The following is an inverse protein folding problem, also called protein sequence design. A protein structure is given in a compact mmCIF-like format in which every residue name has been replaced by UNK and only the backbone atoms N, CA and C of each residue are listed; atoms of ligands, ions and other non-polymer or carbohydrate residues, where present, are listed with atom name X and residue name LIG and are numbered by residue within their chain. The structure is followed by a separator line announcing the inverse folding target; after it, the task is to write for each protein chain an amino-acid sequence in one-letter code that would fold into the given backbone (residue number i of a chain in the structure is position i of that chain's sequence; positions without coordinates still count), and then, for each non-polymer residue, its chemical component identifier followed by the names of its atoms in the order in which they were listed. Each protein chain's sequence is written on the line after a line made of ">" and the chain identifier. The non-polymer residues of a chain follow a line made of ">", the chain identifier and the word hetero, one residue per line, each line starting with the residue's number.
data_IF_275110188680
#
_entry.id   IF_275110188680
#
_cell.length_a   1.000
_cell.length_b   1.000
_cell.length_c   1.000
_cell.angle_alpha   90.00
_cell.angle_beta   90.00
_cell.angle_gamma   90.00
#
_symmetry.space_group_name_H-M   'P 1'
#
loop_
_entity.id
_entity.type
_entity.pdbx_description
1 polymer ?
#
# COMPACT_ATOMS: atom_id res chain seq x y z
N UNK A 1 18.82 15.75 22.88
CA UNK A 1 18.72 16.29 21.52
C UNK A 1 17.25 16.00 21.40
N UNK A 2 16.77 17.10 20.31
CA UNK A 2 15.59 16.88 19.96
C UNK A 2 15.36 16.12 19.06
N UNK A 3 14.38 15.05 19.58
CA UNK A 3 13.38 13.85 18.82
C UNK A 3 13.05 14.64 17.41
N UNK A 4 12.57 14.46 16.56
CA UNK A 4 12.07 15.18 15.25
C UNK A 4 10.83 14.66 15.62
N UNK A 5 10.17 13.47 15.93
CA UNK A 5 9.13 12.92 16.14
C UNK A 5 8.93 13.73 17.83
N UNK A 6 7.11 14.39 17.79
CA UNK A 6 6.80 14.27 19.25
C UNK A 6 5.76 13.74 19.75
N UNK A 7 4.76 13.81 18.73
CA UNK A 7 3.31 13.04 18.64
C UNK A 7 3.30 12.02 18.24
N UNK A 8 3.41 10.96 18.88
CA UNK A 8 3.28 9.37 17.99
C UNK A 8 1.59 8.69 17.86
N UNK A 9 1.77 7.86 17.25
CA UNK A 9 0.19 7.30 16.63
C UNK A 9 0.21 6.33 16.63
N UNK A 10 -0.10 5.59 17.58
CA UNK A 10 -0.09 3.71 17.59
C UNK A 10 -1.67 3.74 17.00
N UNK A 11 -1.07 2.51 16.29
CA UNK A 11 -2.62 1.99 14.97
C UNK A 11 -2.03 0.31 14.86
N UNK A 12 -3.41 -0.37 15.56
CA UNK A 12 -3.21 -1.85 15.74
C UNK A 12 -4.10 -2.82 14.62
N UNK A 13 -4.02 -3.67 14.26
CA UNK A 13 -4.44 -4.92 13.31
C UNK A 13 -5.95 -4.58 14.03
N UNK A 14 -6.86 -4.48 12.89
CA UNK A 14 -8.51 -4.39 13.37
C UNK A 14 -9.23 -6.05 13.95
N UNK A 15 -9.60 -5.87 14.68
CA UNK A 15 -10.21 -6.85 15.12
C UNK A 15 -9.11 -7.89 16.02
N UNK A 16 -8.10 -7.67 16.16
CA UNK A 16 -7.00 -8.43 16.44
C UNK A 16 -6.41 -8.19 18.70
N UNK A 17 -7.26 -8.68 19.36
CA UNK A 17 -7.51 -8.16 20.69
C UNK A 17 -5.83 -8.97 21.33
N UNK A 18 -4.94 -9.64 20.63
CA UNK A 18 -3.95 -10.03 21.32
C UNK A 18 -2.74 -9.05 21.13
N UNK A 19 -3.03 -7.53 20.35
CA UNK A 19 -2.05 -6.71 20.07
C UNK A 19 -2.03 -5.72 21.13
N UNK A 20 -3.38 -6.05 22.31
CA UNK A 20 -3.52 -4.95 23.46
C UNK A 20 -2.41 -4.59 24.38
N UNK A 21 -1.88 -5.78 24.85
CA UNK A 21 -0.67 -5.69 25.44
C UNK A 21 0.34 -5.41 25.17
N UNK A 22 0.81 -5.88 23.83
CA UNK A 22 1.99 -5.58 22.97
C UNK A 22 2.01 -3.70 22.96
N UNK A 23 0.83 -3.33 22.59
CA UNK A 23 0.57 -1.67 22.18
C UNK A 23 0.56 -0.91 23.68
N UNK A 24 0.25 -1.52 24.60
CA UNK A 24 0.39 -0.72 26.11
C UNK A 24 1.33 -0.92 26.26
N UNK A 25 2.44 -1.86 26.35
CA UNK A 25 3.83 -1.77 26.67
C UNK A 25 4.49 -0.42 25.83
N UNK A 26 4.80 -0.51 24.54
CA UNK A 26 5.13 0.36 23.59
C UNK A 26 4.75 1.68 23.63
N UNK A 27 3.52 2.28 24.11
CA UNK A 27 2.96 3.35 24.40
C UNK A 27 3.13 3.74 25.84
N UNK A 28 3.69 3.15 26.77
CA UNK A 28 4.25 3.42 28.06
C UNK A 28 5.65 3.53 27.89
N UNK A 29 6.05 2.87 27.29
CA UNK A 29 7.95 3.07 26.77
C UNK A 29 7.62 4.68 26.43
N UNK A 30 7.32 4.89 25.16
CA UNK A 30 6.94 6.27 24.49
C UNK A 30 6.86 7.19 25.16
N UNK A 31 6.14 7.02 26.22
CA UNK A 31 5.74 8.32 27.08
C UNK A 31 6.35 8.27 27.98
N UNK A 32 7.23 7.21 28.37
CA UNK A 32 8.68 7.41 29.24
C UNK A 32 9.99 8.04 28.45
N UNK A 33 9.30 7.89 27.49
CA UNK A 33 10.81 9.12 26.80
C UNK A 33 10.30 10.22 26.35
N UNK A 34 9.08 10.88 26.92
CA UNK A 34 8.30 12.14 27.03
C UNK A 34 7.55 12.35 25.66
N UNK A 35 7.47 11.34 24.58
CA UNK A 35 6.33 11.86 23.43
C UNK A 35 5.25 11.51 23.72
N UNK A 36 4.22 12.01 22.66
CA UNK A 36 2.96 12.31 23.24
C UNK A 36 2.06 11.23 22.37
N UNK A 37 1.59 9.89 23.10
CA UNK A 37 0.76 8.81 22.27
C UNK A 37 -0.35 9.08 22.22
N UNK A 38 -0.87 9.29 20.92
CA UNK A 38 -2.23 8.82 20.69
C UNK A 38 -2.54 7.38 20.19
N UNK A 39 -3.92 6.82 20.23
CA UNK A 39 -4.28 5.74 19.59
C UNK A 39 -5.27 5.73 18.55
N UNK A 40 -5.47 5.16 18.00
CA UNK A 40 -6.55 5.36 16.92
C UNK A 40 -7.77 4.10 17.00
N UNK A 41 -9.04 4.64 16.75
CA UNK A 41 -10.43 4.37 17.34
C UNK A 41 -10.52 3.14 17.21
N UNK A 42 -10.38 2.69 16.28
CA UNK A 42 -10.36 1.46 15.97
C UNK A 42 -9.16 0.29 17.25
N UNK A 43 -8.18 0.47 17.12
CA UNK A 43 -7.35 0.11 17.95
C UNK A 43 -8.09 0.57 19.10
N UNK A 44 -8.24 1.12 19.90
CA UNK A 44 -8.70 1.88 20.71
C UNK A 44 -9.62 1.07 21.74
N UNK A 45 -10.40 0.46 21.08
CA UNK A 45 -12.17 -0.60 20.55
C UNK A 45 -10.85 -1.89 22.30
N UNK A 46 -9.49 -2.44 21.95
CA UNK A 46 -8.92 -3.31 22.60
C UNK A 46 -8.31 -3.13 23.97
N UNK A 47 -8.49 -1.91 23.96
CA UNK A 47 -7.65 -1.47 25.29
C UNK A 47 -8.97 -0.11 26.03
N UNK A 48 -9.57 -1.19 26.13
CA UNK A 48 -10.63 -0.04 27.24
C UNK A 48 -10.03 0.25 28.78
N UNK A 49 -10.30 1.76 28.54
CA UNK A 49 -9.95 2.15 29.85
C UNK A 49 -8.57 2.72 29.97
N UNK A 50 -7.75 2.57 28.72
CA UNK A 50 -6.58 3.55 28.76
C UNK A 50 -6.83 4.72 28.73
N UNK A 51 -5.37 5.42 29.39
CA UNK A 51 -5.73 6.71 29.63
C UNK A 51 -5.27 7.83 28.19
N UNK A 52 -5.09 6.97 27.03
CA UNK A 52 -3.88 7.44 26.21
C UNK A 52 -5.47 8.25 25.14
N UNK A 53 -5.14 9.41 24.41
CA UNK A 53 -5.68 10.18 23.56
C UNK A 53 -6.24 9.51 22.25
N UNK A 54 -7.59 8.97 21.88
CA UNK A 54 -8.30 8.82 21.22
C UNK A 54 -8.41 9.40 19.73
N UNK A 55 -8.01 9.26 18.45
CA UNK A 55 -7.84 9.66 17.47
C UNK A 55 -8.45 8.78 16.04
N UNK A 56 -9.49 9.41 15.43
CA UNK A 56 -9.41 8.63 13.92
C UNK A 56 -8.14 9.11 13.03
N UNK A 57 -7.88 8.28 11.91
CA UNK A 57 -7.18 8.70 10.98
C UNK A 57 -6.97 10.13 10.17
N UNK A 58 -8.07 10.15 10.33
CA UNK A 58 -8.52 12.16 9.61
C UNK A 58 -8.14 12.79 10.77
N UNK A 59 -8.33 12.24 11.74
CA UNK A 59 -7.89 13.30 13.19
C UNK A 59 -6.52 13.49 13.41
N UNK A 60 -5.59 12.42 13.27
CA UNK A 60 -3.87 12.32 13.47
C UNK A 60 -3.88 13.13 12.07
N UNK A 61 -4.50 13.67 11.14
CA UNK A 61 -3.59 14.54 10.17
C UNK A 61 -3.51 15.75 10.85
N UNK A 62 -1.79 16.23 10.33
CA UNK A 62 -1.71 17.73 11.09
C UNK A 62 -1.33 17.37 12.56
N UNK A 63 -1.81 16.77 13.29
CA UNK A 63 -1.43 16.23 15.47
C UNK A 63 -0.48 15.36 15.46
N UNK A 64 -0.45 14.65 14.01
CA UNK A 64 0.86 13.49 14.52
C UNK A 64 2.23 13.42 13.42
N UNK A 65 3.34 13.12 14.24
CA UNK A 65 4.69 13.54 13.55
C UNK A 65 5.45 11.96 12.78
N UNK A 66 4.59 10.94 13.37
CA UNK A 66 4.89 9.37 13.43
C UNK A 66 3.41 8.51 13.42
N UNK A 67 3.63 7.63 12.84
CA UNK A 67 2.60 6.47 13.12
C UNK A 67 3.34 5.02 13.23
N UNK A 68 3.21 4.01 13.85
CA UNK A 68 3.69 2.87 14.34
C UNK A 68 2.69 2.41 14.32
N UNK A 69 2.69 1.05 13.38
CA UNK A 69 1.39 -0.04 12.71
C UNK A 69 1.97 -1.14 13.08
N UNK A 70 0.85 -2.03 14.19
CA UNK A 70 1.03 -2.74 14.51
C UNK A 70 0.32 -3.79 13.96
N UNK A 71 0.78 -4.84 13.00
CA UNK A 71 -0.19 -5.98 12.42
C UNK A 71 0.89 -6.45 11.18
N UNK A 72 -0.01 -6.86 9.74
CA UNK A 72 0.37 -7.06 8.60
C UNK A 72 0.76 -6.22 7.66
N UNK A 73 1.03 -6.41 6.64
CA UNK A 73 1.41 -5.68 5.11
C UNK A 73 -0.05 -5.25 4.66
N UNK A 74 -0.51 -5.81 4.87
CA UNK A 74 -2.24 -5.58 4.99
C UNK A 74 -2.73 -4.14 5.59
N UNK A 75 -2.30 -4.62 6.68
CA UNK A 75 -2.82 -3.62 7.80
C UNK A 75 -1.81 -1.98 7.21
N UNK A 76 -0.68 -2.38 6.96
CA UNK A 76 -0.15 -1.34 6.58
C UNK A 76 -0.20 -0.49 5.43
N UNK A 77 -0.79 -1.60 4.60
CA UNK A 77 -1.28 -0.47 3.15
C UNK A 77 -2.29 0.05 3.50
N UNK A 78 -3.36 -0.21 4.45
CA UNK A 78 -4.57 0.47 4.28
C UNK A 78 -4.32 1.62 4.92
N UNK A 79 -3.20 1.68 6.32
CA UNK A 79 -2.46 2.83 6.85
C UNK A 79 -1.96 3.74 6.12
N UNK A 80 -0.95 3.54 5.32
CA UNK A 80 -0.37 4.33 4.51
C UNK A 80 -1.06 4.73 3.51
N UNK A 81 -2.20 4.64 2.90
CA UNK A 81 -2.92 5.13 1.44
C UNK A 81 -3.57 6.28 2.55
N UNK A 82 -4.23 6.21 3.77
CA UNK A 82 -4.44 7.16 4.75
C UNK A 82 -3.79 8.37 5.05
N UNK A 83 -2.42 8.00 5.67
CA UNK A 83 -1.50 8.77 6.23
C UNK A 83 -0.38 9.39 5.11
N UNK A 84 -0.43 8.68 3.90
CA UNK A 84 0.39 9.46 2.84
C UNK A 84 0.48 10.98 2.43
N UNK A 85 -1.09 10.99 2.11
CA UNK A 85 -0.82 12.51 1.49
C UNK A 85 -0.69 13.73 2.97
N UNK A 86 -0.39 13.11 3.79
CA UNK A 86 -0.16 14.48 4.65
C UNK A 86 1.08 13.83 5.25
N UNK A 87 2.10 13.35 4.59
CA UNK A 87 3.57 13.11 4.96
C UNK A 87 3.88 12.72 6.55
N UNK A 88 3.25 11.77 7.16
CA UNK A 88 3.17 10.99 8.29
C UNK A 88 4.10 9.81 8.19
N UNK A 89 5.20 9.70 8.19
CA UNK A 89 5.91 8.33 8.01
C UNK A 89 5.67 7.66 9.34
N UNK A 90 6.30 6.31 8.71
CA UNK A 90 5.62 5.03 8.87
C UNK A 90 6.19 3.70 9.80
N UNK A 91 6.07 3.30 10.59
CA UNK A 91 7.37 2.34 11.06
C UNK A 91 6.00 1.24 11.31
N UNK A 92 6.74 0.03 10.80
CA UNK A 92 5.90 -1.23 10.66
C UNK A 92 6.35 -2.22 11.71
N UNK A 93 5.71 -2.78 12.27
CA UNK A 93 5.85 -3.67 13.51
C UNK A 93 4.85 -5.21 13.27
N UNK A 94 5.44 -6.05 12.46
CA UNK A 94 4.86 -7.19 11.91
C UNK A 94 4.23 -7.98 13.12
N UNK A 95 3.13 -8.70 13.29
CA UNK A 95 2.81 -9.72 14.48
C UNK A 95 2.58 -11.07 13.37
N UNK A 96 4.15 -11.50 13.58
CA UNK A 96 3.90 -12.84 12.91
C UNK A 96 5.38 -13.06 11.65
N UNK A 97 5.42 -13.22 10.42
CA UNK A 97 6.52 -13.48 9.70
C UNK A 97 6.63 -11.95 9.21
N UNK A 98 7.94 -10.97 9.15
CA UNK A 98 8.33 -10.28 8.38
C UNK A 98 7.35 -10.32 7.34
N UNK A 99 7.29 -8.74 6.87
CA UNK A 99 6.63 -8.60 5.64
C UNK A 99 7.38 -7.87 4.78
N UNK A 100 7.04 -7.01 3.11
CA UNK A 100 7.18 -6.67 2.68
C UNK A 100 7.49 -4.67 3.34
N UNK A 101 6.52 -4.44 3.83
CA UNK A 101 6.59 -3.63 4.50
C UNK A 101 6.41 -3.07 6.17
N UNK A 102 6.79 -3.95 6.72
CA UNK A 102 6.75 -4.50 8.16
C UNK A 102 7.78 -5.26 8.61
N UNK A 103 8.83 -4.39 9.10
CA UNK A 103 10.38 -5.30 9.14
C UNK A 103 10.32 -5.48 10.62
N UNK A 104 9.91 -4.97 11.68
CA UNK A 104 10.11 -5.97 12.75
C UNK A 104 9.36 -6.42 13.26
N UNK A 105 10.32 -7.14 14.30
CA UNK A 105 9.41 -8.37 14.89
C UNK A 105 8.38 -7.65 16.37
N UNK A 106 7.55 -8.32 17.20
CA UNK A 106 7.09 -7.84 18.34
C UNK A 106 8.11 -7.80 19.20
N UNK A 107 8.95 -9.52 19.17
CA UNK A 107 10.14 -9.41 19.91
C UNK A 107 11.38 -8.34 20.21
N UNK A 108 11.50 -7.66 19.00
CA UNK A 108 12.35 -6.86 18.89
C UNK A 108 11.99 -5.48 18.83
N UNK A 109 10.86 -5.22 19.15
CA UNK A 109 9.78 -3.98 18.80
C UNK A 109 10.97 -2.85 19.94
N UNK A 110 10.78 -3.34 20.70
CA UNK A 110 10.98 -1.77 21.74
C UNK A 110 12.37 -1.88 21.48
N UNK A 111 13.29 -2.43 21.31
CA UNK A 111 15.05 -2.32 20.97
C UNK A 111 14.87 -1.62 19.97
N UNK A 112 14.35 -1.74 18.13
CA UNK A 112 14.13 -1.22 17.55
C UNK A 112 13.84 -0.05 17.63
N UNK A 113 12.54 0.36 17.55
CA UNK A 113 12.20 1.17 17.93
C UNK A 113 12.79 2.42 18.59
N UNK A 114 13.91 2.29 19.63
CA UNK A 114 14.24 3.10 20.86
C UNK A 114 15.51 3.64 20.13
N UNK A 115 15.98 2.87 18.87
CA UNK A 115 17.35 3.36 18.24
C UNK A 115 16.58 3.57 17.20
N UNK A 116 15.35 3.40 16.35
CA UNK A 116 14.90 4.21 15.38
C UNK A 116 14.42 5.64 15.69
N UNK A 117 14.02 6.02 17.42
CA UNK A 117 13.86 7.24 18.15
C UNK A 117 15.25 7.71 17.86
N UNK A 118 15.87 7.41 18.38
CA UNK A 118 17.36 8.10 18.30
C UNK A 118 18.10 8.64 16.72
N UNK A 119 17.69 8.45 15.77
CA UNK A 119 18.26 8.28 14.46
C UNK A 119 18.47 7.39 13.32
N UNK A 120 18.61 6.25 14.36
CA UNK A 120 19.16 4.97 13.34
C UNK A 120 17.89 4.45 12.98
N UNK A 121 18.17 5.22 11.82
CA UNK A 121 16.83 4.64 10.84
C UNK A 121 16.90 4.91 9.28
N UNK A 122 16.95 4.37 8.17
CA UNK A 122 16.90 4.49 6.50
C UNK A 122 15.28 5.14 6.36
N UNK A 123 15.24 5.99 5.74
CA UNK A 123 13.91 6.47 5.06
C UNK A 123 13.74 5.66 3.46
N UNK A 124 12.59 5.03 3.47
CA UNK A 124 12.16 4.98 1.85
C UNK A 124 11.33 5.34 1.31
N UNK A 125 10.97 6.09 0.43
CA UNK A 125 9.97 6.24 -0.08
C UNK A 125 9.51 5.82 -1.52
N UNK A 126 8.26 5.45 -1.05
CA UNK A 126 7.61 4.38 -1.84
C UNK A 126 6.32 5.27 -2.40
N UNK A 127 6.26 4.62 -4.28
CA UNK A 127 5.19 5.33 -4.41
C UNK A 127 4.04 4.74 -4.55
N UNK A 128 3.16 5.90 -4.43
CA UNK A 128 1.42 5.54 -4.51
C UNK A 128 0.79 5.54 -6.12
N UNK A 129 0.18 4.81 -6.61
CA UNK A 129 -0.67 5.12 -7.54
C UNK A 129 -2.34 6.57 -7.05
N UNK A 130 -2.44 7.22 -8.21
CA UNK A 130 -3.91 7.74 -7.84
C UNK A 130 -5.06 7.06 -9.45
N UNK A 131 -5.62 6.93 -9.23
CA UNK A 131 -6.68 6.25 -10.30
C UNK A 131 -8.17 7.13 -10.30
N UNK A 132 -8.51 7.49 -11.58
CA UNK A 132 -9.72 8.32 -11.00
C UNK A 132 -10.78 7.88 -12.15
N UNK A 133 -11.92 7.60 -12.58
CA UNK A 133 -12.90 6.70 -13.30
C UNK A 133 -13.41 7.92 -13.69
N UNK A 134 -13.62 8.78 -15.50
CA UNK A 134 -14.49 9.40 -16.10
C UNK A 134 -15.26 8.80 -16.81
N UNK A 135 -16.70 9.37 -16.47
CA UNK A 135 -18.01 9.08 -17.57
C UNK A 135 -18.40 10.22 -17.99
N UNK A 136 -18.35 10.12 -19.21
CA UNK A 136 -18.72 11.51 -20.47
C UNK A 136 -17.84 12.52 -19.79
N UNK A 137 -16.63 12.40 -19.39
CA UNK A 137 -15.77 13.43 -19.07
C UNK A 137 -15.44 13.70 -17.69
N UNK A 138 -16.87 13.75 -16.93
CA UNK A 138 -16.76 13.33 -15.62
C UNK A 138 -15.92 12.61 -14.61
N UNK A 139 -15.51 13.06 -13.76
CA UNK A 139 -14.72 12.29 -12.23
C UNK A 139 -16.13 11.88 -11.96
N UNK A 140 -16.39 10.50 -11.80
CA UNK A 140 -17.74 9.63 -11.09
C UNK A 140 -16.92 8.74 -9.78
N UNK A 141 -15.76 8.68 -9.93
CA UNK A 141 -15.17 7.88 -8.89
C UNK A 141 -13.48 8.52 -8.58
N UNK A 142 -13.12 8.69 -7.64
CA UNK A 142 -11.58 8.37 -7.86
C UNK A 142 -11.08 7.86 -6.37
N UNK A 143 -9.57 7.31 -6.09
CA UNK A 143 -8.94 6.63 -4.90
C UNK A 143 -7.49 6.66 -5.24
N UNK A 144 -6.88 6.61 -4.37
CA UNK A 144 -5.20 6.28 -4.06
C UNK A 144 -5.11 4.50 -4.27
N UNK A 145 -4.38 3.93 -4.98
CA UNK A 145 -3.77 2.37 -4.23
C UNK A 145 -2.25 2.51 -4.13
N UNK A 146 -1.68 1.42 -3.07
CA UNK A 146 -0.20 1.50 -2.90
C UNK A 146 0.63 0.51 -3.32
N UNK A 147 -0.39 -0.59 -3.90
CA UNK A 147 0.32 -2.14 -4.73
C UNK A 147 -0.14 -1.37 -5.92
N UNK A 148 -1.65 -1.53 -6.04
CA UNK A 148 -2.08 -1.83 -7.61
C UNK A 148 -3.36 -1.00 -7.82
N UNK A 149 -3.70 -0.94 -8.96
CA UNK A 149 -4.96 -0.72 -9.82
C UNK A 149 -5.42 -1.64 -10.23
N UNK A 150 -6.55 -2.30 -10.26
CA UNK A 150 -6.99 -3.46 -11.01
C UNK A 150 -8.54 -3.28 -11.80
N UNK A 151 -8.31 -3.30 -12.91
CA UNK A 151 -9.61 -3.71 -13.66
C UNK A 151 -9.91 -5.40 -14.09
N UNK A 152 -10.87 -5.73 -13.35
CA UNK A 152 -11.33 -7.32 -13.92
C UNK A 152 -12.75 -7.46 -13.96
N UNK A 153 -13.21 -8.68 -14.53
CA UNK A 153 -14.61 -9.31 -14.52
C UNK A 153 -14.84 -9.77 -12.73
N UNK A 154 -15.72 -9.02 -12.51
CA UNK A 154 -17.09 -9.69 -10.88
C UNK A 154 -17.19 -11.33 -11.73
N UNK A 155 -17.80 -11.61 -12.45
CA UNK A 155 -18.18 -12.66 -13.23
C UNK A 155 -17.23 -13.13 -14.13
N UNK A 156 -17.60 -14.90 -14.04
CA UNK A 156 -16.77 -15.50 -15.28
C UNK A 156 -16.96 -15.66 -16.74
N UNK A 157 -18.21 -15.59 -17.01
CA UNK A 157 -19.12 -15.62 -17.89
C UNK A 157 -18.92 -14.27 -18.74
N UNK A 158 -18.26 -13.61 -18.94
CA UNK A 158 -17.87 -12.34 -19.82
C UNK A 158 -16.45 -11.98 -19.90
N UNK A 159 -15.74 -11.84 -20.70
CA UNK A 159 -14.10 -11.07 -20.75
C UNK A 159 -14.64 -9.89 -20.83
N UNK A 160 -13.70 -9.13 -20.37
CA UNK A 160 -13.16 -7.39 -20.51
C UNK A 160 -12.74 -7.06 -21.44
N UNK A 161 -13.08 -6.05 -22.35
CA UNK A 161 -12.66 -5.64 -23.62
C UNK A 161 -12.46 -4.26 -23.25
N UNK A 162 -11.09 -3.39 -23.70
CA UNK A 162 -10.43 -2.27 -23.36
C UNK A 162 -9.29 -2.09 -24.25
N UNK A 163 -9.23 -0.65 -24.51
CA UNK A 163 -8.06 -0.24 -25.14
C UNK A 163 -7.20 0.49 -24.14
N UNK A 164 -5.93 0.14 -24.09
CA UNK A 164 -5.04 1.13 -23.37
C UNK A 164 -3.99 2.13 -24.37
N UNK A 165 -4.06 3.48 -23.27
CA UNK A 165 -3.19 4.60 -24.14
C UNK A 165 -2.40 5.01 -23.05
N UNK A 166 -1.29 5.09 -23.28
CA UNK A 166 0.23 5.93 -22.70
C UNK A 166 0.35 7.03 -23.20
N UNK A 167 0.47 7.96 -22.37
CA UNK A 167 0.45 9.43 -22.72
C UNK A 167 0.02 9.79 -23.48
N UNK A 168 -1.31 9.53 -24.09
CA UNK A 168 -2.49 10.27 -24.99
C UNK A 168 -2.08 9.02 -26.08
N UNK A 169 -0.54 7.96 -26.49
CA UNK A 169 -0.35 7.16 -26.85
C UNK A 169 -0.99 6.03 -27.07
N UNK A 170 -2.30 5.71 -28.57
CA UNK A 170 -2.90 4.44 -28.87
C UNK A 170 -1.87 3.22 -28.12
N UNK A 171 -1.58 1.77 -27.50
CA UNK A 171 -0.72 0.71 -27.52
C UNK A 171 -1.47 -0.47 -27.93
N UNK A 172 -3.16 -0.72 -27.26
CA UNK A 172 -3.43 -1.77 -27.70
C UNK A 172 -4.97 -1.80 -27.33
N UNK A 173 -5.69 -3.04 -27.97
CA UNK A 173 -6.85 -3.45 -27.60
C UNK A 173 -7.11 -4.67 -27.21
N UNK A 174 -7.57 -5.00 -26.07
CA UNK A 174 -7.37 -6.27 -25.07
C UNK A 174 -8.62 -6.86 -24.83
N UNK A 175 -8.58 -8.64 -24.92
CA UNK A 175 -9.76 -9.39 -24.07
C UNK A 175 -8.93 -9.95 -23.38
N UNK A 176 -9.00 -10.11 -22.10
CA UNK A 176 -8.88 -10.43 -20.72
C UNK A 176 -9.91 -10.61 -19.74
N UNK A 177 -9.20 -11.55 -18.95
CA UNK A 177 -9.44 -11.59 -17.21
C UNK A 177 -9.72 -10.37 -16.76
N UNK A 178 -8.85 -9.40 -17.24
CA UNK A 178 -8.44 -8.21 -16.62
C UNK A 178 -7.12 -7.33 -17.40
N UNK A 179 -6.65 -6.61 -16.36
CA UNK A 179 -5.69 -5.69 -16.58
C UNK A 179 -4.90 -4.73 -14.85
N UNK A 180 -4.04 -5.20 -14.65
CA UNK A 180 -3.30 -4.32 -13.45
C UNK A 180 -2.21 -4.02 -13.71
N UNK A 181 -2.33 -2.36 -13.05
CA UNK A 181 -1.22 -1.63 -13.53
C UNK A 181 -1.00 -1.35 -11.55
N UNK A 182 0.40 -1.62 -11.43
CA UNK A 182 1.01 -1.96 -10.32
C UNK A 182 2.85 -0.75 -9.74
N UNK A 183 2.52 -0.73 -8.73
CA UNK A 183 3.52 0.13 -8.34
C UNK A 183 4.81 -0.82 -8.24
N UNK A 184 6.13 -0.60 -7.58
CA UNK A 184 6.94 -1.73 -7.59
C UNK A 184 6.99 -2.28 -6.42
N UNK A 185 6.45 -1.75 -5.19
CA UNK A 185 5.59 -2.22 -4.40
C UNK A 185 4.93 -3.46 -5.04
N UNK A 186 3.71 -3.14 -5.24
CA UNK A 186 2.82 -4.19 -6.25
C UNK A 186 3.13 -5.05 -7.24
N UNK A 187 4.27 -4.95 -7.20
CA UNK A 187 5.13 -6.25 -8.11
C UNK A 187 5.12 -7.85 -7.28
N UNK A 188 5.35 -7.82 -6.49
CA UNK A 188 5.54 -8.71 -5.40
C UNK A 188 4.27 -8.97 -4.63
N UNK A 189 2.89 -8.60 -5.23
CA UNK A 189 1.94 -8.79 -4.65
C UNK A 189 0.61 -9.31 -6.21
N UNK A 190 -0.49 -8.75 -6.37
CA UNK A 190 -0.94 -9.51 -7.30
C UNK A 190 -0.30 -9.44 -8.75
N UNK A 191 0.46 -8.35 -9.18
CA UNK A 191 0.80 -8.65 -10.42
C UNK A 191 1.76 -9.46 -10.74
N UNK A 192 2.77 -9.84 -9.24
CA UNK A 192 3.45 -11.49 -9.23
C UNK A 192 2.59 -12.32 -9.81
N UNK A 193 1.32 -12.41 -9.21
CA UNK A 193 0.68 -14.09 -9.44
C UNK A 193 0.02 -13.77 -10.96
N UNK A 194 0.44 -12.49 -11.60
CA UNK A 194 -0.28 -12.61 -12.49
C UNK A 194 0.52 -13.01 -14.04
N UNK A 195 1.90 -12.84 -13.53
CA UNK A 195 3.23 -12.84 -13.85
C UNK A 195 4.16 -11.72 -14.82
N UNK A 196 3.32 -10.74 -13.78
CA UNK A 196 4.33 -9.54 -14.05
C UNK A 196 6.22 -9.81 -13.34
N UNK A 197 7.26 -8.79 -13.33
CA UNK A 197 8.54 -8.75 -13.19
C UNK A 197 8.34 -8.83 -11.70
N UNK A 198 9.45 -9.21 -10.77
CA UNK A 198 9.48 -8.77 -9.51
C UNK A 198 10.48 -6.92 -9.51
N UNK A 199 9.47 -6.21 -9.30
CA UNK A 199 10.74 -4.91 -9.19
C UNK A 199 11.27 -4.23 -7.91
N UNK A 200 11.86 -3.44 -8.22
CA UNK A 200 12.85 -3.18 -6.86
C UNK A 200 12.27 -1.82 -6.23
N UNK A 201 11.32 -1.90 -4.96
CA UNK A 201 11.06 -0.45 -4.65
C UNK A 201 10.94 0.84 -4.78
N UNK A 202 12.38 0.76 -5.11
CA UNK A 202 13.12 2.57 -5.80
C UNK A 202 13.63 2.90 -6.68
N UNK A 203 12.73 1.88 -7.62
CA UNK A 203 12.51 2.22 -9.06
C UNK A 203 11.87 3.26 -9.18
N UNK A 204 11.85 4.38 -10.50
CA UNK A 204 10.63 5.59 -10.36
C UNK A 204 9.66 4.72 -11.59
N UNK A 205 9.06 3.99 -11.96
CA UNK A 205 8.48 2.58 -12.69
C UNK A 205 7.35 2.24 -12.36
N UNK A 206 6.20 2.36 -13.36
CA UNK A 206 4.70 1.55 -13.09
C UNK A 206 5.12 -0.18 -14.19
N UNK A 207 4.03 -1.12 -14.14
CA UNK A 207 3.78 -1.88 -14.61
C UNK A 207 2.81 -2.12 -15.52
N UNK A 208 2.39 -2.54 -16.19
CA UNK A 208 0.99 -3.00 -16.65
C UNK A 208 0.92 -4.24 -16.96
N UNK A 209 0.32 -5.08 -16.11
CA UNK A 209 0.31 -6.89 -16.24
C UNK A 209 -1.13 -7.18 -16.54
N UNK A 210 -0.97 -7.93 -17.78
CA UNK A 210 -2.46 -8.82 -18.09
C UNK A 210 -2.36 -9.81 -17.55
N UNK A 211 -4.04 -9.95 -17.20
CA UNK A 211 -4.79 -10.77 -16.34
C UNK A 211 -5.33 -12.03 -17.67
N UNK A 212 -4.93 -13.14 -17.67
CA UNK A 212 -5.36 -14.26 -18.22
C UNK A 212 -5.85 -13.51 -19.90
N UNK A 213 -4.90 -12.88 -20.36
CA UNK A 213 -4.84 -12.36 -21.77
C UNK A 213 -5.32 -13.45 -23.22
N UNK A 214 -6.57 -13.21 -23.52
CA UNK A 214 -7.00 -14.36 -24.77
C UNK A 214 -5.32 -14.04 -26.43
N UNK A 215 -4.84 -13.21 -26.63
CA UNK A 215 -3.53 -12.74 -26.71
C UNK A 215 -2.25 -13.73 -26.44
N UNK A 216 -2.28 -14.18 -27.44
CA UNK A 216 -0.66 -15.48 -26.78
C UNK A 216 0.55 -14.19 -27.14
N UNK A 217 0.73 -13.34 -27.66
CA UNK A 217 1.83 -12.16 -27.65
C UNK A 217 1.61 -11.33 -27.06
N UNK A 218 1.08 -11.36 -25.55
CA UNK A 218 0.76 -10.27 -24.42
C UNK A 218 2.02 -10.20 -23.85
N UNK A 219 2.69 -9.45 -23.25
CA UNK A 219 3.28 -9.24 -22.04
C UNK A 219 3.38 -8.54 -21.06
N UNK A 220 3.88 -8.44 -19.73
CA UNK A 220 3.78 -7.39 -19.21
C UNK A 220 4.78 -5.99 -19.69
N UNK A 221 4.45 -5.03 -19.15
CA UNK A 221 5.50 -3.99 -19.79
C UNK A 221 4.96 -2.77 -18.63
N UNK A 222 6.87 -2.35 -18.83
CA UNK A 222 7.24 -1.64 -17.53
C UNK A 222 7.50 0.45 -18.22
N UNK A 223 7.00 1.05 -18.00
CA UNK A 223 6.92 2.40 -18.27
C UNK A 223 7.22 3.29 -17.13
N UNK A 224 7.59 4.40 -17.84
CA UNK A 224 8.04 6.19 -16.41
C UNK A 224 6.87 6.08 -15.49
N UNK A 225 7.25 6.12 -13.72
CA UNK A 225 6.40 6.29 -13.37
C UNK A 225 5.68 8.23 -13.52
N UNK A 226 5.86 8.64 -14.17
CA UNK A 226 5.47 9.74 -14.67
C UNK A 226 4.57 9.44 -15.55
N UNK A 227 4.35 8.58 -16.50
CA UNK A 227 3.26 8.17 -17.76
C UNK A 227 1.71 7.91 -16.75
N UNK A 228 1.03 8.66 -17.96
CA UNK A 228 -0.75 8.96 -17.83
C UNK A 228 -0.99 7.69 -18.41
N UNK A 229 -1.76 6.41 -17.70
CA UNK A 229 -2.42 5.37 -18.68
C UNK A 229 -3.69 5.32 -18.34
N UNK A 230 -4.56 5.60 -19.51
CA UNK A 230 -5.94 5.42 -20.08
C UNK A 230 -6.22 4.40 -19.95
N UNK A 231 -7.15 3.81 -19.32
CA UNK A 231 -8.13 2.66 -19.84
C UNK A 231 -9.66 3.08 -20.34
N UNK A 232 -9.83 2.72 -21.39
CA UNK A 232 -10.77 2.92 -21.89
C UNK A 232 -12.05 1.66 -22.25
N UNK A 233 -13.36 1.70 -21.49
CA UNK A 233 -14.08 0.66 -21.41
C UNK A 233 -14.67 0.11 -23.39
N UNK A 234 -14.57 -0.69 -23.57
CA UNK A 234 -15.24 -0.84 -24.67
C UNK A 234 -16.40 -2.01 -24.94
N UNK A 235 -16.54 -2.74 -23.76
CA UNK A 235 -17.46 -3.60 -23.31
C UNK A 235 -17.43 -3.72 -22.08
N UNK A 236 -18.95 -3.70 -21.32
CA UNK A 236 -18.96 -3.64 -20.42
C UNK A 236 -20.09 -5.26 -19.96
N UNK A 237 -19.49 -5.83 -18.77
CA UNK A 237 -20.50 -6.46 -18.09
C UNK A 237 -20.52 -6.21 -16.28
N UNK A 238 -20.26 -7.31 -15.60
CA UNK A 238 -20.23 -6.99 -14.01
C UNK A 238 -18.42 -6.36 -14.25
N UNK A 239 -18.16 -5.49 -14.35
CA UNK A 239 -16.82 -5.10 -14.42
C UNK A 239 -16.58 -4.49 -13.42
N UNK A 240 -15.45 -4.23 -12.33
CA UNK A 240 -14.80 -3.44 -11.40
C UNK A 240 -13.71 -3.23 -11.59
N UNK A 241 -13.51 -1.67 -11.38
CA UNK A 241 -12.13 -1.32 -11.04
C UNK A 241 -11.92 -1.36 -9.70
N UNK A 242 -10.56 -1.53 -9.03
CA UNK A 242 -10.23 -2.17 -7.63
C UNK A 242 -8.86 -1.73 -7.18
N UNK A 243 -8.89 -1.07 -6.11
CA UNK A 243 -7.67 -0.02 -5.98
C UNK A 243 -7.31 -0.97 -4.25
N UNK A 244 -6.12 -1.55 -4.57
CA UNK A 244 -5.81 -2.62 -3.83
C UNK A 244 -7.03 -3.43 -3.44
N UNK A 245 -6.57 -4.27 -2.22
CA UNK A 245 -7.96 -5.02 -2.34
C UNK A 245 -9.14 -4.55 -0.99
N UNK A 246 -9.18 -3.15 -1.34
CA UNK A 246 -10.29 -2.68 -0.33
C UNK A 246 -11.20 -1.88 -0.91
N UNK A 247 -10.83 -1.06 -2.02
CA UNK A 247 -12.04 0.02 -2.68
C UNK A 247 -12.47 -0.47 -4.12
N UNK A 248 -13.52 -0.44 -4.33
CA UNK A 248 -13.46 -1.12 -5.98
C UNK A 248 -15.08 -0.12 -6.41
N UNK A 249 -15.48 0.13 -7.53
CA UNK A 249 -16.34 0.63 -8.18
C UNK A 249 -16.44 0.07 -9.52
N UNK A 250 -17.82 0.22 -9.44
CA UNK A 250 -18.61 -0.87 -10.83
C UNK A 250 -18.33 -0.13 -12.38
N UNK A 251 -17.89 -0.37 -13.38
CA UNK A 251 -17.45 0.34 -14.46
C UNK A 251 -18.72 -0.03 -15.36
N UNK A 252 -18.60 1.19 -16.42
CA UNK A 252 -20.19 1.13 -17.34
C UNK A 252 -19.16 1.51 -18.52
N UNK A 253 -19.92 1.43 -19.48
CA UNK A 253 -19.70 1.20 -21.22
C UNK A 253 -18.91 2.64 -21.59
N UNK A 254 -17.80 2.82 -22.03
CA UNK A 254 -17.15 4.16 -22.48
C UNK A 254 -16.74 4.87 -20.87
N UNK A 255 -16.65 4.32 -19.52
CA UNK A 255 -15.84 5.15 -18.80
C UNK A 255 -14.30 4.71 -18.86
N UNK A 256 -13.26 5.90 -18.32
CA UNK A 256 -11.79 5.81 -18.81
C UNK A 256 -11.76 5.95 -17.30
N UNK A 257 -10.87 4.39 -17.52
CA UNK A 257 -10.04 4.67 -15.81
C UNK A 257 -8.69 5.37 -15.98
N UNK A 258 -8.28 6.56 -15.27
CA UNK A 258 -6.83 7.59 -15.62
C UNK A 258 -6.31 7.20 -14.50
N UNK A 259 -5.08 6.51 -14.75
CA UNK A 259 -3.75 5.88 -13.53
C UNK A 259 -3.06 6.94 -13.63
N UNK A 260 -2.60 7.45 -12.66
CA UNK A 260 -1.05 8.09 -12.79
C UNK A 260 -0.42 7.67 -11.43
N UNK A 261 0.70 8.21 -10.96
CA UNK A 261 1.66 8.50 -10.00
C UNK A 261 0.83 9.50 -8.89
N UNK A 262 0.71 9.23 -7.70
CA UNK A 262 0.11 10.20 -6.72
C UNK A 262 1.36 11.31 -6.55
N UNK A 263 1.76 12.10 -6.45
CA UNK A 263 2.63 13.68 -6.38
C UNK A 263 3.18 13.42 -5.06
N UNK A 264 2.57 12.42 -4.03
CA UNK A 264 3.13 12.44 -2.56
C UNK A 264 3.48 11.01 -2.25
N UNK A 265 4.91 10.21 -1.89
CA UNK A 265 4.89 9.40 -1.62
C UNK A 265 4.76 8.77 -0.33
N UNK A 266 4.72 7.51 0.00
CA UNK A 266 4.66 7.06 1.29
C UNK A 266 5.98 7.17 1.91
N UNK A 267 6.14 7.36 2.90
CA UNK A 267 7.67 7.67 4.29
C UNK A 267 7.09 6.32 4.55
N UNK A 268 8.01 4.98 4.41
CA UNK A 268 8.65 4.20 5.36
C UNK A 268 10.12 4.46 6.15
N UNK A 269 10.05 3.92 7.90
CA UNK A 269 11.02 4.11 8.14
C UNK A 269 11.52 2.50 8.89
N UNK A 270 12.71 2.37 8.34
CA UNK A 270 13.36 1.03 8.59
C UNK A 270 14.48 1.06 9.30
N UNK A 271 14.67 -0.23 10.24
CA UNK A 271 16.10 -0.03 11.34
C UNK A 271 17.30 -0.19 9.98
N UNK A 272 18.39 0.66 10.88
CA UNK A 272 19.58 0.51 9.93
C UNK A 272 19.94 -0.99 9.71
N UNK A 273 20.34 -1.48 8.49
CA UNK A 273 20.77 -2.79 8.10
C UNK A 273 19.35 -3.61 7.46
N UNK A 274 18.29 -2.88 7.13
CA UNK A 274 17.09 -2.95 6.54
C UNK A 274 17.58 -3.93 4.97
N UNK A 275 17.31 -4.79 4.74
CA UNK A 275 17.97 -5.46 3.38
C UNK A 275 16.38 -5.62 3.03
N UNK A 276 15.67 -5.48 1.85
CA UNK A 276 14.97 -5.44 0.76
C UNK A 276 15.21 -6.94 0.13
N UNK A 277 15.94 -7.67 -0.31
CA UNK A 277 16.55 -8.35 -0.99
C UNK A 277 16.56 -9.96 0.26
N UNK A 278 17.04 -9.59 1.61
CA UNK A 278 16.49 -10.43 2.73
C UNK A 278 15.29 -10.97 2.76
N UNK A 279 13.85 -10.01 3.11
CA UNK A 279 13.00 -10.20 2.62
C UNK A 279 12.51 -10.68 1.24
N UNK A 280 13.13 -10.49 0.32
CA UNK A 280 12.42 -11.38 -0.90
C UNK A 280 13.09 -12.78 -1.03
N UNK A 281 14.17 -12.87 -0.50
CA UNK A 281 14.30 -14.02 -0.24
C UNK A 281 13.58 -15.48 0.84
N UNK A 282 13.42 -14.80 1.72
CA UNK A 282 12.62 -15.17 3.07
C UNK A 282 11.24 -15.45 2.50
N UNK A 283 10.33 -14.53 1.58
CA UNK A 283 9.31 -14.38 1.39
C UNK A 283 8.34 -15.28 -0.08
N UNK A 284 9.65 -15.26 -0.56
CA UNK A 284 9.91 -16.72 -1.90
C UNK A 284 10.80 -17.89 -1.75
N UNK A 285 10.93 -17.83 -0.67
CA UNK A 285 11.79 -19.07 -0.24
C UNK A 285 12.91 -19.37 -0.68
N UNK A 286 13.47 -18.42 -1.67
CA UNK A 286 14.96 -18.73 -2.08
C UNK A 286 16.24 -19.19 -1.34
N UNK A 287 16.40 -18.94 0.06
CA UNK A 287 17.02 -19.28 0.55
C UNK A 287 16.98 -20.84 1.41
N UNK A 288 15.79 -21.36 0.82
CA UNK A 288 15.61 -23.22 0.79
C UNK A 288 16.88 -23.72 0.38
N UNK A 289 18.13 -24.76 0.99
CA UNK A 289 19.08 -25.41 0.36
C UNK A 289 17.61 -26.38 -0.53
N UNK A 290 18.15 -26.56 -1.75
CA UNK A 290 17.89 -28.05 -2.29
C UNK A 290 17.43 -29.62 -1.59
#
# INVERSE_FOLDING_TARGET
>A
MKFPFQNVALIGKYKAPEIAEPLLRLAAFLSSRGLRVVVDNLTAEHIPGSDYQVMTLEQMTGSVDLAIVIGGDGTMLNIARTLSPHHIPLIGVNQGRLGFLTDLSMDSMQESIAAMLDGKYVAEQRLLLSAKVLRDGVEVFGGLAFNEIVVHRSQISSMVEFEVRIDGEYLYNQRADGLIVATPTGSTAYALSAGGPILHPGLDVLELVPVCPHSLSNRPIVVKSSSLIEILMHRTGDIRVRFDSHTTYDLQLHDTIVVTRHPEPASLLHPEGFSYYHTLREKLLWNQTL
#
